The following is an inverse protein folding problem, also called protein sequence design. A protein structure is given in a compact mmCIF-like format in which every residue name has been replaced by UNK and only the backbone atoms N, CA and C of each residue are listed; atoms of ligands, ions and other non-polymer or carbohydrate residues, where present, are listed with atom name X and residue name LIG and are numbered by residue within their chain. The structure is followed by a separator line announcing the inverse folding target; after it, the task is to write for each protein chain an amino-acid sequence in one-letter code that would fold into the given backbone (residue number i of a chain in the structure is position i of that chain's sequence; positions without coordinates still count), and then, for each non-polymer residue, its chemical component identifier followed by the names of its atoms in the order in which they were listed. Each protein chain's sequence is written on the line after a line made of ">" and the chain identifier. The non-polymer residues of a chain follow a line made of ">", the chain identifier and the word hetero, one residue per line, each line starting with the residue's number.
data_IF_326072229560
#
_entry.id   IF_326072229560
#
_cell.length_a   1.000
_cell.length_b   1.000
_cell.length_c   1.000
_cell.angle_alpha   90.00
_cell.angle_beta   90.00
_cell.angle_gamma   90.00
#
_symmetry.space_group_name_H-M   'P 1'
#
loop_
_entity.id
_entity.type
_entity.pdbx_description
1 polymer ?
2 polymer ?
3 non-polymer ?
4 water ?
#
# COMPACT_ATOMS: atom_id res chain seq x y z
N UNK A 7 -14.99 13.21 2.24
CA UNK A 7 -15.92 12.39 1.47
C UNK A 7 -15.40 12.35 0.01
N UNK A 8 -16.16 12.89 -0.94
CA UNK A 8 -15.74 12.85 -2.33
C UNK A 8 -14.80 14.01 -2.72
N UNK A 9 -13.91 13.74 -3.66
CA UNK A 9 -13.10 14.76 -4.33
C UNK A 9 -13.24 14.45 -5.83
N UNK A 10 -13.70 15.42 -6.62
CA UNK A 10 -14.08 16.76 -6.25
C UNK A 10 -15.42 16.80 -5.51
N UNK A 11 -15.83 18.01 -5.12
CA UNK A 11 -17.21 18.30 -4.63
C UNK A 11 -17.91 19.32 -5.55
N UNK A 12 -19.13 19.71 -5.22
CA UNK A 12 -19.90 20.71 -5.95
C UNK A 12 -19.92 20.50 -7.46
N UNK A 13 -19.99 19.23 -7.89
CA UNK A 13 -20.21 18.88 -9.28
C UNK A 13 -21.59 19.35 -9.70
N UNK A 14 -21.67 20.15 -10.76
CA UNK A 14 -22.92 20.76 -11.20
C UNK A 14 -22.89 21.08 -12.69
N UNK A 15 -24.08 21.12 -13.30
CA UNK A 15 -24.19 21.56 -14.69
C UNK A 15 -24.36 23.05 -14.63
N UNK A 16 -23.55 23.78 -15.39
CA UNK A 16 -23.56 25.25 -15.27
C UNK A 16 -24.13 25.88 -16.52
N UNK A 17 -24.21 25.10 -17.60
CA UNK A 17 -24.93 25.52 -18.82
C UNK A 17 -25.26 24.28 -19.64
N UNK A 18 -26.25 24.37 -20.52
CA UNK A 18 -26.67 23.20 -21.29
C UNK A 18 -27.45 23.61 -22.52
N UNK A 19 -27.56 22.69 -23.47
CA UNK A 19 -28.42 22.85 -24.66
C UNK A 19 -29.10 21.51 -24.78
N UNK A 20 -30.02 21.32 -25.75
CA UNK A 20 -30.64 19.99 -25.91
C UNK A 20 -29.67 18.83 -26.19
N UNK A 21 -28.43 19.14 -26.55
CA UNK A 21 -27.56 18.03 -26.94
C UNK A 21 -26.16 18.16 -26.29
N UNK A 22 -26.03 19.05 -25.32
CA UNK A 22 -24.70 19.25 -24.71
C UNK A 22 -24.82 19.80 -23.32
N UNK A 23 -23.73 19.70 -22.59
CA UNK A 23 -23.70 20.33 -21.30
C UNK A 23 -22.31 20.73 -20.85
N UNK A 24 -22.28 21.69 -19.91
CA UNK A 24 -21.05 22.20 -19.36
C UNK A 24 -21.13 21.92 -17.89
N UNK A 25 -20.24 21.05 -17.42
CA UNK A 25 -20.19 20.72 -15.99
C UNK A 25 -19.02 21.46 -15.37
N UNK A 26 -19.12 21.65 -14.07
CA UNK A 26 -18.08 22.28 -13.33
C UNK A 26 -17.97 21.60 -11.96
N UNK A 27 -16.78 21.64 -11.39
CA UNK A 27 -16.54 21.04 -10.05
C UNK A 27 -15.46 21.79 -9.23
N UNK A 28 -15.29 21.38 -7.98
CA UNK A 28 -14.44 22.07 -7.06
C UNK A 28 -13.54 21.04 -6.37
N UNK A 29 -12.24 21.17 -6.58
CA UNK A 29 -11.22 20.35 -5.91
C UNK A 29 -10.76 20.86 -4.54
N UNK A 30 -11.25 22.02 -4.09
CA UNK A 30 -10.81 22.62 -2.84
C UNK A 30 -9.32 22.89 -2.93
N UNK A 31 -8.55 22.49 -1.92
CA UNK A 31 -7.11 22.72 -1.94
C UNK A 31 -6.31 21.63 -2.65
N UNK A 32 -6.94 20.49 -3.00
CA UNK A 32 -6.20 19.32 -3.47
C UNK A 32 -5.52 19.53 -4.82
N UNK A 33 -4.26 19.13 -4.89
CA UNK A 33 -3.59 18.91 -6.18
C UNK A 33 -4.08 17.61 -6.80
N UNK A 34 -4.54 17.71 -8.02
CA UNK A 34 -5.08 16.58 -8.74
C UNK A 34 -4.21 16.41 -10.01
N UNK A 35 -3.82 15.18 -10.34
CA UNK A 35 -3.09 14.91 -11.62
C UNK A 35 -4.08 14.98 -12.80
N UNK A 36 -5.23 14.29 -12.72
CA UNK A 36 -6.22 14.35 -13.81
C UNK A 36 -7.56 13.85 -13.33
N UNK A 37 -8.60 14.11 -14.11
CA UNK A 37 -9.89 13.58 -13.81
C UNK A 37 -10.34 12.66 -14.92
N UNK A 38 -11.14 11.66 -14.56
CA UNK A 38 -11.78 10.80 -15.50
C UNK A 38 -13.28 11.13 -15.36
N UNK A 39 -13.89 11.48 -16.49
CA UNK A 39 -15.29 11.79 -16.52
C UNK A 39 -16.03 10.68 -17.26
N UNK A 40 -17.06 10.10 -16.64
CA UNK A 40 -17.92 9.18 -17.39
C UNK A 40 -19.35 9.68 -17.42
N UNK A 41 -20.07 9.20 -18.41
CA UNK A 41 -21.46 9.65 -18.59
C UNK A 41 -22.18 8.64 -19.43
N UNK A 42 -23.45 8.41 -19.08
CA UNK A 42 -24.27 7.46 -19.80
C UNK A 42 -25.71 7.73 -19.45
N UNK A 43 -26.59 7.24 -20.30
CA UNK A 43 -28.00 7.39 -20.09
C UNK A 43 -28.43 6.69 -18.80
N UNK A 44 -29.11 7.43 -17.91
CA UNK A 44 -29.54 6.90 -16.60
C UNK A 44 -30.49 5.76 -16.90
N UNK A 45 -30.22 4.56 -16.38
CA UNK A 45 -31.03 3.38 -16.68
C UNK A 45 -31.04 2.93 -18.13
N UNK A 46 -29.98 3.28 -18.86
CA UNK A 46 -29.78 2.83 -20.24
C UNK A 46 -28.97 1.54 -20.35
N UNK A 47 -29.06 0.94 -21.55
CA UNK A 47 -28.31 -0.26 -21.90
C UNK A 47 -26.77 -0.05 -22.03
N UNK A 48 -26.37 0.98 -22.78
CA UNK A 48 -24.95 1.20 -23.16
C UNK A 48 -23.98 1.18 -21.98
N UNK A 49 -22.74 0.68 -22.21
CA UNK A 49 -21.63 1.13 -21.34
C UNK A 49 -21.50 2.67 -21.35
N UNK A 50 -20.98 3.23 -20.27
CA UNK A 50 -20.73 4.65 -20.22
C UNK A 50 -19.68 5.09 -21.25
N UNK A 51 -19.80 6.33 -21.69
CA UNK A 51 -18.74 7.00 -22.38
C UNK A 51 -17.76 7.57 -21.35
N UNK A 52 -16.51 7.68 -21.74
CA UNK A 52 -15.49 8.09 -20.81
C UNK A 52 -14.54 9.04 -21.48
N UNK A 53 -14.04 10.01 -20.71
CA UNK A 53 -12.90 10.79 -21.15
C UNK A 53 -12.12 11.33 -19.97
N UNK A 54 -10.89 11.77 -20.25
CA UNK A 54 -9.99 12.32 -19.25
C UNK A 54 -9.68 13.81 -19.53
N UNK A 55 -9.42 14.52 -18.45
CA UNK A 55 -9.21 15.95 -18.49
C UNK A 55 -8.04 16.23 -17.53
N UNK A 56 -7.20 17.24 -17.82
CA UNK A 56 -6.06 17.59 -16.95
C UNK A 56 -6.46 18.01 -15.55
N UNK A 57 -5.56 17.80 -14.59
CA UNK A 57 -5.83 18.07 -13.18
C UNK A 57 -6.03 19.52 -12.84
N UNK A 58 -5.48 20.42 -13.64
CA UNK A 58 -5.70 21.85 -13.44
C UNK A 58 -7.08 22.33 -13.94
N UNK A 59 -7.88 21.49 -14.59
CA UNK A 59 -9.16 22.00 -15.10
C UNK A 59 -10.26 21.76 -14.08
N UNK A 60 -11.28 22.61 -14.08
CA UNK A 60 -12.41 22.39 -13.18
C UNK A 60 -13.77 22.47 -13.92
N UNK A 61 -13.74 22.21 -15.22
CA UNK A 61 -14.82 22.47 -16.18
C UNK A 61 -14.62 21.45 -17.31
N UNK A 62 -15.70 20.99 -17.97
CA UNK A 62 -15.62 20.14 -19.16
C UNK A 62 -16.93 20.19 -19.91
N UNK A 63 -16.85 20.08 -21.24
CA UNK A 63 -18.03 19.96 -22.08
C UNK A 63 -18.35 18.50 -22.34
N UNK A 64 -19.63 18.17 -22.28
CA UNK A 64 -20.12 16.88 -22.72
C UNK A 64 -21.07 17.17 -23.88
N UNK A 65 -20.80 16.64 -25.06
CA UNK A 65 -21.71 16.90 -26.16
C UNK A 65 -22.10 15.63 -26.89
N UNK A 66 -22.83 15.78 -28.00
CA UNK A 66 -23.43 14.64 -28.69
C UNK A 66 -24.52 13.92 -27.92
N UNK A 67 -25.19 14.64 -27.01
CA UNK A 67 -26.30 14.10 -26.23
C UNK A 67 -27.61 14.12 -27.05
N UNK A 68 -28.65 13.44 -26.57
CA UNK A 68 -29.92 13.62 -27.22
C UNK A 68 -30.90 14.31 -26.33
N UNK A 69 -31.80 15.08 -26.96
CA UNK A 69 -32.79 15.95 -26.33
C UNK A 69 -33.72 15.21 -25.33
N UNK A 70 -33.81 15.71 -24.10
CA UNK A 70 -34.82 15.17 -23.15
C UNK A 70 -34.42 13.87 -22.46
N UNK A 71 -33.18 13.45 -22.64
CA UNK A 71 -32.66 12.22 -22.02
C UNK A 71 -31.90 12.55 -20.74
N UNK A 72 -32.05 11.70 -19.74
CA UNK A 72 -31.35 11.90 -18.45
C UNK A 72 -30.00 11.18 -18.44
N UNK A 73 -28.95 11.88 -18.03
CA UNK A 73 -27.59 11.31 -17.97
C UNK A 73 -27.08 11.27 -16.55
N UNK A 74 -26.37 10.17 -16.25
CA UNK A 74 -25.65 10.08 -14.97
C UNK A 74 -24.23 10.43 -15.31
N UNK A 75 -23.72 11.47 -14.66
CA UNK A 75 -22.36 11.97 -14.92
C UNK A 75 -21.52 11.77 -13.64
N UNK A 76 -20.34 11.15 -13.77
CA UNK A 76 -19.48 10.81 -12.65
C UNK A 76 -18.10 11.37 -12.95
N UNK A 77 -17.53 12.05 -11.95
CA UNK A 77 -16.18 12.54 -12.03
C UNK A 77 -15.28 11.84 -10.99
N UNK A 78 -14.11 11.36 -11.42
CA UNK A 78 -13.13 10.64 -10.60
C UNK A 78 -11.86 11.48 -10.58
N UNK A 79 -11.24 11.66 -9.43
CA UNK A 79 -10.00 12.44 -9.35
C UNK A 79 -8.87 11.52 -8.98
N UNK A 80 -7.67 11.77 -9.51
CA UNK A 80 -6.50 10.91 -9.23
C UNK A 80 -5.28 11.76 -8.97
N UNK A 81 -4.42 11.27 -8.08
CA UNK A 81 -3.14 11.90 -7.88
C UNK A 81 -2.16 10.80 -7.53
N UNK A 82 -1.12 10.65 -8.36
CA UNK A 82 -0.03 9.71 -8.13
C UNK A 82 -0.51 8.35 -7.64
N UNK A 83 -1.43 7.72 -8.39
CA UNK A 83 -1.99 6.37 -8.15
C UNK A 83 -2.96 6.27 -6.98
N UNK A 84 -3.28 7.40 -6.35
CA UNK A 84 -4.43 7.43 -5.45
C UNK A 84 -5.68 7.90 -6.20
N UNK A 85 -6.80 7.19 -6.02
CA UNK A 85 -8.10 7.61 -6.52
C UNK A 85 -9.09 7.91 -5.39
N UNK A 86 -9.60 9.13 -5.31
CA UNK A 86 -10.66 9.45 -4.38
C UNK A 86 -11.96 8.78 -4.82
N UNK A 87 -12.88 8.61 -3.88
CA UNK A 87 -14.26 8.30 -4.22
C UNK A 87 -14.83 9.34 -5.15
N UNK A 88 -15.53 8.90 -6.21
CA UNK A 88 -16.13 9.79 -7.21
C UNK A 88 -17.36 10.53 -6.72
N UNK A 89 -17.74 11.56 -7.47
CA UNK A 89 -18.98 12.27 -7.25
C UNK A 89 -19.81 12.16 -8.54
N UNK A 90 -21.12 11.93 -8.40
CA UNK A 90 -22.07 11.87 -9.53
C UNK A 90 -23.25 12.77 -9.35
N UNK A 91 -23.83 13.14 -10.48
CA UNK A 91 -25.09 13.84 -10.54
C UNK A 91 -25.82 13.29 -11.78
N UNK A 92 -27.10 13.65 -11.87
CA UNK A 92 -27.99 13.27 -12.97
C UNK A 92 -28.38 14.57 -13.53
N UNK A 93 -28.53 14.63 -14.85
CA UNK A 93 -29.01 15.85 -15.49
C UNK A 93 -29.68 15.44 -16.79
N UNK A 94 -30.87 16.00 -17.02
CA UNK A 94 -31.63 15.80 -18.25
C UNK A 94 -31.43 16.98 -19.19
N UNK A 95 -31.11 16.71 -20.46
CA UNK A 95 -30.95 17.75 -21.45
C UNK A 95 -32.30 18.35 -21.87
N UNK B 7 8.88 -10.23 -2.95
CA UNK B 7 9.55 -11.53 -3.24
C UNK B 7 10.53 -11.94 -2.11
N UNK B 8 10.83 -11.04 -1.19
CA UNK B 8 11.43 -11.51 0.06
C UNK B 8 10.27 -11.69 1.03
N UNK B 9 10.48 -12.57 2.01
CA UNK B 9 9.57 -12.73 3.13
C UNK B 9 10.46 -12.76 4.37
N UNK B 10 10.19 -11.90 5.38
CA UNK B 10 9.16 -10.86 5.41
C UNK B 10 9.47 -9.66 4.49
N UNK B 11 8.60 -8.66 4.49
CA UNK B 11 8.89 -7.34 3.86
C UNK B 11 8.85 -6.30 4.99
N UNK B 12 9.10 -5.04 4.64
CA UNK B 12 9.00 -3.91 5.57
C UNK B 12 9.84 -4.04 6.83
N UNK B 13 11.03 -4.61 6.71
CA UNK B 13 11.96 -4.63 7.84
C UNK B 13 12.33 -3.20 8.23
N UNK B 14 12.06 -2.82 9.48
CA UNK B 14 12.45 -1.49 9.95
C UNK B 14 12.85 -1.46 11.41
N UNK B 15 13.69 -0.47 11.76
CA UNK B 15 14.03 -0.16 13.16
C UNK B 15 12.98 0.78 13.65
N UNK B 16 12.24 0.36 14.66
CA UNK B 16 11.14 1.19 15.13
C UNK B 16 11.54 2.03 16.33
N UNK B 17 12.46 1.53 17.16
CA UNK B 17 13.00 2.33 18.25
C UNK B 17 14.45 1.90 18.47
N UNK B 18 15.29 2.78 19.01
CA UNK B 18 16.71 2.47 19.11
C UNK B 18 17.24 3.25 20.31
N UNK B 19 18.32 2.73 20.90
CA UNK B 19 19.08 3.48 21.91
C UNK B 19 20.53 3.31 21.43
N UNK B 20 21.53 3.92 22.12
CA UNK B 20 22.93 3.71 21.70
C UNK B 20 23.40 2.27 21.68
N UNK B 21 22.73 1.38 22.39
CA UNK B 21 23.21 0.01 22.46
C UNK B 21 22.16 -1.07 22.10
N UNK B 22 21.01 -0.67 21.55
CA UNK B 22 19.95 -1.64 21.37
C UNK B 22 18.95 -1.11 20.36
N UNK B 23 18.19 -2.02 19.76
CA UNK B 23 17.11 -1.60 18.89
C UNK B 23 15.92 -2.59 18.91
N UNK B 24 14.78 -2.10 18.43
CA UNK B 24 13.60 -2.90 18.29
C UNK B 24 13.38 -2.94 16.81
N UNK B 25 13.29 -4.15 16.24
CA UNK B 25 12.95 -4.27 14.82
C UNK B 25 11.52 -4.78 14.63
N UNK B 26 10.90 -4.44 13.51
CA UNK B 26 9.67 -5.06 13.13
C UNK B 26 9.66 -5.38 11.62
N UNK B 27 8.72 -6.24 11.25
CA UNK B 27 8.61 -6.73 9.89
C UNK B 27 7.17 -7.14 9.62
N UNK B 28 6.89 -7.43 8.36
CA UNK B 28 5.54 -7.80 7.92
C UNK B 28 5.62 -9.10 7.14
N UNK B 29 5.00 -10.15 7.66
CA UNK B 29 4.96 -11.43 6.95
C UNK B 29 3.74 -11.64 6.03
N UNK B 30 2.89 -10.62 5.86
CA UNK B 30 1.69 -10.71 5.01
C UNK B 30 0.75 -11.81 5.48
N UNK B 31 0.26 -12.62 4.57
CA UNK B 31 -0.58 -13.75 4.96
C UNK B 31 0.19 -15.04 5.21
N UNK B 32 1.51 -15.01 5.06
CA UNK B 32 2.25 -16.27 5.06
C UNK B 32 2.26 -16.94 6.43
N UNK B 33 2.00 -18.24 6.49
CA UNK B 33 2.31 -19.03 7.66
C UNK B 33 3.85 -19.24 7.69
N UNK B 34 4.46 -18.80 8.80
CA UNK B 34 5.91 -18.99 9.05
C UNK B 34 6.16 -19.87 10.30
N UNK B 35 7.05 -20.87 10.23
CA UNK B 35 7.37 -21.63 11.42
C UNK B 35 8.21 -20.76 12.37
N UNK B 36 9.27 -20.16 11.86
CA UNK B 36 10.10 -19.34 12.73
C UNK B 36 10.93 -18.40 11.89
N UNK B 37 11.46 -17.38 12.53
CA UNK B 37 12.45 -16.51 11.86
C UNK B 37 13.84 -16.70 12.48
N UNK B 38 14.89 -16.54 11.67
CA UNK B 38 16.23 -16.42 12.18
C UNK B 38 16.70 -14.98 11.90
N UNK B 39 17.21 -14.29 12.94
CA UNK B 39 17.61 -12.90 12.83
C UNK B 39 19.12 -12.89 13.05
N UNK B 40 19.87 -12.22 12.17
CA UNK B 40 21.32 -12.17 12.35
C UNK B 40 21.67 -10.69 12.35
N UNK B 41 22.77 -10.33 13.01
CA UNK B 41 23.22 -8.92 13.01
C UNK B 41 24.71 -8.93 13.24
N UNK B 42 25.38 -7.93 12.68
CA UNK B 42 26.85 -7.83 12.80
C UNK B 42 27.22 -6.49 12.26
N UNK B 43 28.42 -6.04 12.59
CA UNK B 43 28.94 -4.76 12.09
C UNK B 43 28.91 -4.78 10.58
N UNK B 44 28.36 -3.72 9.98
CA UNK B 44 28.36 -3.62 8.51
C UNK B 44 29.81 -3.62 8.04
N UNK B 45 30.15 -4.63 7.25
CA UNK B 45 31.51 -4.85 6.77
C UNK B 45 32.56 -5.09 7.86
N UNK B 46 32.15 -5.62 9.02
CA UNK B 46 33.10 -6.18 10.01
C UNK B 46 33.38 -7.63 9.60
N UNK B 47 34.39 -8.25 10.21
CA UNK B 47 34.69 -9.66 9.84
C UNK B 47 34.44 -10.73 10.94
N UNK B 48 33.63 -10.35 11.92
CA UNK B 48 33.10 -11.26 12.91
C UNK B 48 32.06 -12.13 12.25
N UNK B 49 32.00 -13.43 12.63
CA UNK B 49 30.72 -14.07 12.41
C UNK B 49 29.62 -13.19 13.03
N UNK B 50 28.52 -13.14 12.30
CA UNK B 50 27.33 -12.45 12.71
C UNK B 50 26.77 -13.08 14.05
N UNK B 51 26.06 -12.33 14.86
CA UNK B 51 25.30 -12.94 15.96
C UNK B 51 23.94 -13.42 15.44
N UNK B 52 23.39 -14.46 16.05
CA UNK B 52 22.19 -15.10 15.52
C UNK B 52 21.24 -15.50 16.65
N UNK B 53 19.94 -15.35 16.41
CA UNK B 53 18.93 -15.93 17.27
C UNK B 53 17.64 -16.18 16.49
N UNK B 54 16.68 -16.79 17.16
CA UNK B 54 15.52 -17.26 16.50
C UNK B 54 14.28 -16.72 17.24
N UNK B 55 13.16 -16.60 16.52
CA UNK B 55 11.96 -15.98 17.07
C UNK B 55 10.75 -16.80 16.54
N UNK B 56 9.68 -17.00 17.35
CA UNK B 56 8.51 -17.75 16.84
C UNK B 56 7.91 -17.11 15.58
N UNK B 57 7.29 -17.95 14.75
CA UNK B 57 6.78 -17.54 13.46
C UNK B 57 5.59 -16.59 13.60
N UNK B 58 4.95 -16.58 14.78
CA UNK B 58 3.82 -15.70 15.06
C UNK B 58 4.31 -14.26 15.31
N UNK B 59 5.61 -14.06 15.53
CA UNK B 59 6.03 -12.76 16.00
C UNK B 59 6.39 -11.87 14.82
N UNK B 60 6.33 -10.57 15.07
CA UNK B 60 6.57 -9.60 14.05
C UNK B 60 7.54 -8.52 14.50
N UNK B 61 8.11 -8.68 15.70
CA UNK B 61 9.14 -7.77 16.25
C UNK B 61 10.25 -8.56 16.97
N UNK B 62 11.38 -7.93 17.21
CA UNK B 62 12.44 -8.50 18.03
C UNK B 62 13.30 -7.36 18.55
N UNK B 63 13.99 -7.58 19.66
CA UNK B 63 14.92 -6.62 20.15
C UNK B 63 16.32 -7.19 20.08
N UNK B 64 17.27 -6.30 19.86
CA UNK B 64 18.67 -6.64 19.80
C UNK B 64 19.39 -5.73 20.74
N UNK B 65 20.17 -6.27 21.64
CA UNK B 65 20.86 -5.41 22.56
C UNK B 65 22.33 -5.77 22.70
N UNK B 66 23.04 -5.13 23.64
CA UNK B 66 24.48 -5.32 23.78
C UNK B 66 25.23 -4.79 22.55
N UNK B 67 24.65 -3.82 21.84
CA UNK B 67 25.34 -3.16 20.73
C UNK B 67 26.32 -2.03 21.15
N UNK B 68 27.23 -1.68 20.24
CA UNK B 68 28.17 -0.59 20.49
C UNK B 68 27.65 0.72 19.88
N UNK B 69 27.73 1.81 20.65
CA UNK B 69 27.29 3.15 20.26
C UNK B 69 27.94 3.59 18.98
N UNK B 70 27.13 3.98 17.99
CA UNK B 70 27.65 4.64 16.81
C UNK B 70 28.27 3.69 15.80
N UNK B 71 28.01 2.40 15.95
CA UNK B 71 28.47 1.42 15.01
C UNK B 71 27.31 1.08 14.06
N UNK B 72 27.61 0.95 12.78
CA UNK B 72 26.64 0.60 11.74
C UNK B 72 26.46 -0.93 11.71
N UNK B 73 25.23 -1.40 11.92
CA UNK B 73 24.92 -2.84 11.93
C UNK B 73 24.11 -3.26 10.71
N UNK B 74 24.43 -4.44 10.19
CA UNK B 74 23.61 -5.14 9.21
C UNK B 74 22.77 -6.21 9.90
N UNK B 75 21.46 -6.07 9.72
CA UNK B 75 20.43 -6.90 10.37
C UNK B 75 19.68 -7.61 9.28
N UNK B 76 19.62 -8.95 9.36
CA UNK B 76 18.97 -9.72 8.31
C UNK B 76 17.90 -10.63 8.93
N UNK B 77 16.73 -10.72 8.33
CA UNK B 77 15.71 -11.65 8.81
C UNK B 77 15.45 -12.73 7.75
N UNK B 78 15.56 -13.99 8.16
CA UNK B 78 15.16 -15.16 7.37
C UNK B 78 13.88 -15.76 7.95
N UNK B 79 12.95 -16.14 7.04
CA UNK B 79 11.70 -16.85 7.41
C UNK B 79 11.76 -18.27 6.90
N UNK B 80 11.17 -19.19 7.66
CA UNK B 80 11.17 -20.61 7.33
C UNK B 80 9.81 -21.23 7.55
N UNK B 81 9.46 -22.18 6.67
CA UNK B 81 8.29 -23.02 6.87
C UNK B 81 8.58 -24.40 6.34
N UNK B 82 8.52 -25.39 7.22
CA UNK B 82 8.72 -26.79 6.88
C UNK B 82 9.88 -26.98 5.90
N UNK B 83 11.02 -26.41 6.27
CA UNK B 83 12.30 -26.59 5.53
C UNK B 83 12.44 -25.74 4.32
N UNK B 84 11.48 -24.88 4.04
CA UNK B 84 11.62 -23.90 2.97
C UNK B 84 12.03 -22.56 3.57
N UNK B 85 13.02 -21.95 2.95
CA UNK B 85 13.53 -20.67 3.38
C UNK B 85 13.30 -19.69 2.26
N UNK B 86 12.54 -18.63 2.58
CA UNK B 86 12.39 -17.55 1.64
C UNK B 86 13.68 -16.78 1.58
N UNK B 87 13.94 -16.12 0.44
CA UNK B 87 15.13 -15.28 0.44
C UNK B 87 14.94 -14.15 1.50
N UNK B 88 16.04 -13.78 2.20
CA UNK B 88 15.97 -12.92 3.41
C UNK B 88 15.86 -11.42 3.09
N UNK B 89 15.56 -10.61 4.09
CA UNK B 89 15.49 -9.17 3.94
C UNK B 89 16.49 -8.60 4.96
N UNK B 90 17.14 -7.49 4.55
CA UNK B 90 18.28 -6.86 5.19
C UNK B 90 18.09 -5.36 5.30
N UNK B 91 18.51 -4.80 6.42
CA UNK B 91 18.65 -3.35 6.55
C UNK B 91 20.01 -3.05 7.22
N UNK B 92 20.48 -1.81 7.07
CA UNK B 92 21.59 -1.30 7.88
C UNK B 92 21.04 -0.30 8.87
N UNK B 93 21.66 -0.21 10.03
CA UNK B 93 21.27 0.78 11.02
C UNK B 93 22.43 1.10 11.95
N UNK B 94 22.64 2.39 12.18
CA UNK B 94 23.72 2.80 13.04
C UNK B 94 23.13 3.23 14.37
N UNK B 95 23.68 2.69 15.46
CA UNK B 95 23.15 3.08 16.77
C UNK B 95 23.56 4.51 17.08
N UNK C 22 9.85 -28.69 -6.32
CA UNK C 22 9.25 -27.31 -6.39
C UNK C 22 7.94 -27.12 -5.60
N UNK C 23 7.63 -25.87 -5.38
CA UNK C 23 6.77 -25.46 -4.31
C UNK C 23 5.66 -24.64 -4.86
N UNK C 24 4.53 -24.63 -4.17
CA UNK C 24 3.48 -23.75 -4.56
C UNK C 24 2.89 -23.12 -3.37
N UNK C 25 2.20 -22.01 -3.63
CA UNK C 25 1.44 -21.25 -2.68
C UNK C 25 0.00 -21.76 -2.66
N UNK C 26 -0.45 -22.10 -1.47
CA UNK C 26 -1.85 -22.51 -1.25
C UNK C 26 -2.49 -21.59 -0.27
N UNK C 27 -3.70 -21.15 -0.59
CA UNK C 27 -4.48 -20.28 0.28
C UNK C 27 -5.42 -21.11 1.16
N UNK C 28 -5.35 -20.92 2.46
CA UNK C 28 -6.16 -21.68 3.38
C UNK C 28 -7.17 -20.70 3.97
N UNK C 29 -8.44 -20.88 3.60
CA UNK C 29 -9.49 -19.93 3.91
C UNK C 29 -10.45 -20.54 4.94
N UNK C 30 -10.59 -19.88 6.08
CA UNK C 30 -11.46 -20.37 7.15
C UNK C 30 -12.88 -19.92 6.87
N UNK C 31 -13.86 -20.63 7.40
CA UNK C 31 -15.21 -20.26 7.02
C UNK C 31 -15.71 -19.13 7.90
N UNK C 32 -14.83 -18.66 8.78
CA UNK C 32 -14.95 -17.33 9.35
C UNK C 32 -14.14 -16.32 8.51
N UNK C 33 -13.82 -16.72 7.27
CA UNK C 33 -13.25 -15.89 6.17
C UNK C 33 -11.75 -15.42 6.22
N UNK C 34 -11.10 -15.62 7.37
CA UNK C 34 -9.67 -15.42 7.48
C UNK C 34 -8.86 -16.25 6.43
N UNK C 35 -7.61 -15.85 6.27
CA UNK C 35 -6.79 -16.39 5.21
C UNK C 35 -5.36 -16.57 5.73
N UNK C 36 -4.78 -17.75 5.49
CA UNK C 36 -3.37 -18.04 5.80
C UNK C 36 -2.78 -18.71 4.53
N UNK C 37 -1.65 -18.20 4.07
CA UNK C 37 -0.99 -18.74 2.85
C UNK C 37 0.17 -19.68 3.20
N UNK C 38 0.25 -20.81 2.50
CA UNK C 38 1.29 -21.81 2.74
C UNK C 38 2.17 -22.00 1.50
N UNK C 39 3.49 -22.13 1.72
CA UNK C 39 4.40 -22.51 0.66
C UNK C 39 4.74 -24.00 0.88
N UNK C 40 4.16 -24.86 0.03
CA UNK C 40 4.23 -26.31 0.21
C UNK C 40 4.92 -26.95 -1.00
N UNK C 41 5.77 -27.95 -0.72
CA UNK C 41 6.38 -28.75 -1.76
C UNK C 41 5.33 -29.64 -2.39
N UNK C 42 5.37 -29.82 -3.72
CA UNK C 42 4.35 -30.61 -4.48
C UNK C 42 4.18 -32.05 -3.95
N UNK C 43 5.26 -32.52 -3.35
CA UNK C 43 5.47 -33.91 -3.06
C UNK C 43 5.29 -34.15 -1.54
N UNK C 44 4.96 -33.10 -0.79
CA UNK C 44 4.91 -33.22 0.68
C UNK C 44 3.49 -33.51 1.18
N UNK C 45 3.37 -34.50 2.08
CA UNK C 45 2.08 -34.83 2.68
C UNK C 45 1.47 -33.55 3.31
N UNK C 46 0.17 -33.37 3.08
CA UNK C 46 -0.58 -32.20 3.56
C UNK C 46 -0.86 -32.18 5.08
N UNK C 47 -0.61 -33.30 5.76
CA UNK C 47 -0.63 -33.36 7.23
C UNK C 47 -0.06 -32.12 7.93
N UNK C 48 1.14 -31.72 7.52
CA UNK C 48 1.86 -30.63 8.12
C UNK C 48 1.10 -29.31 7.96
N UNK C 49 0.66 -29.03 6.75
CA UNK C 49 -0.13 -27.84 6.53
C UNK C 49 -1.36 -27.79 7.47
N UNK C 50 -2.09 -28.91 7.56
CA UNK C 50 -3.29 -29.02 8.41
C UNK C 50 -2.99 -28.85 9.92
N UNK C 51 -1.94 -29.52 10.40
CA UNK C 51 -1.51 -29.42 11.78
C UNK C 51 -1.01 -28.03 12.06
N UNK C 52 -0.27 -27.41 11.12
CA UNK C 52 0.21 -26.01 11.34
C UNK C 52 -0.97 -25.06 11.46
N UNK C 53 -1.91 -25.18 10.53
CA UNK C 53 -3.10 -24.33 10.57
C UNK C 53 -3.86 -24.48 11.89
N UNK C 54 -4.11 -25.71 12.31
CA UNK C 54 -4.84 -25.99 13.53
C UNK C 54 -4.11 -25.42 14.75
N UNK C 55 -2.79 -25.56 14.82
CA UNK C 55 -2.10 -25.05 15.98
C UNK C 55 -2.00 -23.53 15.95
N UNK C 56 -1.96 -22.94 14.76
CA UNK C 56 -2.07 -21.48 14.67
C UNK C 56 -3.45 -21.00 15.21
N UNK C 57 -4.52 -21.76 14.97
CA UNK C 57 -5.87 -21.44 15.52
C UNK C 57 -6.08 -21.74 17.02
N UNK C 58 -5.11 -22.47 17.63
CA UNK C 58 -5.21 -22.97 18.98
C UNK C 58 -6.26 -24.06 19.18
N UNK C 59 -6.45 -24.90 18.19
CA UNK C 59 -7.55 -25.80 18.17
C UNK C 59 -7.09 -27.24 17.81
N UNK C 60 -7.78 -28.29 18.29
CA UNK C 60 -7.36 -29.66 17.95
C UNK C 60 -7.53 -29.96 16.46
N UNK C 61 -6.65 -30.83 15.95
CA UNK C 61 -6.73 -31.24 14.56
C UNK C 61 -8.08 -31.91 14.28
N UNK C 62 -8.58 -32.72 15.21
CA UNK C 62 -9.87 -33.36 14.95
C UNK C 62 -11.12 -32.43 15.00
N UNK C 63 -10.93 -31.13 15.17
CA UNK C 63 -12.08 -30.23 15.23
C UNK C 63 -12.33 -29.51 13.87
N UNK C 64 -11.43 -29.75 12.90
CA UNK C 64 -11.44 -29.07 11.61
C UNK C 64 -11.40 -30.08 10.47
N UNK C 65 -11.93 -29.66 9.33
CA UNK C 65 -12.09 -30.47 8.16
C UNK C 65 -11.48 -29.65 7.07
N UNK C 66 -10.55 -30.21 6.31
CA UNK C 66 -9.96 -29.39 5.26
C UNK C 66 -10.39 -29.99 3.93
N UNK C 67 -10.90 -29.12 3.04
CA UNK C 67 -11.45 -29.56 1.75
C UNK C 67 -10.71 -28.91 0.58
N UNK C 68 -10.51 -29.72 -0.45
CA UNK C 68 -10.07 -29.25 -1.76
C UNK C 68 -11.10 -29.77 -2.76
N UNK C 69 -11.67 -28.87 -3.55
CA UNK C 69 -12.77 -29.22 -4.47
C UNK C 69 -13.90 -29.99 -3.73
N UNK C 70 -14.24 -29.49 -2.54
CA UNK C 70 -15.34 -30.07 -1.76
C UNK C 70 -15.04 -31.45 -1.21
N UNK C 71 -13.80 -31.92 -1.30
CA UNK C 71 -13.43 -33.27 -0.79
C UNK C 71 -12.36 -33.20 0.29
N UNK C 72 -12.44 -34.12 1.23
CA UNK C 72 -11.59 -34.11 2.42
C UNK C 72 -10.14 -34.35 1.96
N UNK C 73 -9.23 -33.51 2.42
CA UNK C 73 -7.81 -33.70 2.22
C UNK C 73 -7.23 -34.66 3.26
N UNK C 74 -6.59 -35.74 2.80
CA UNK C 74 -5.97 -36.70 3.71
C UNK C 74 -4.66 -36.15 4.24
N UNK C 75 -4.22 -36.65 5.40
CA UNK C 75 -2.87 -36.35 5.87
C UNK C 75 -1.85 -36.80 4.81
N UNK C 76 -2.11 -37.94 4.18
CA UNK C 76 -1.21 -38.49 3.17
C UNK C 76 -1.38 -37.96 1.75
N UNK C 77 -2.31 -37.03 1.52
CA UNK C 77 -2.48 -36.44 0.17
C UNK C 77 -1.34 -35.47 -0.05
N UNK C 78 -0.87 -35.36 -1.29
CA UNK C 78 0.13 -34.36 -1.57
C UNK C 78 -0.53 -33.40 -2.56
N UNK C 79 0.01 -32.18 -2.70
CA UNK C 79 -0.48 -31.29 -3.76
C UNK C 79 -0.37 -31.93 -5.14
N UNK C 80 0.65 -32.72 -5.37
CA UNK C 80 0.76 -33.37 -6.66
C UNK C 80 -0.34 -34.38 -6.89
N UNK C 81 -0.68 -35.24 -5.92
CA UNK C 81 -1.73 -36.25 -6.17
C UNK C 81 -3.09 -35.57 -6.38
N UNK C 82 -3.33 -34.45 -5.69
CA UNK C 82 -4.58 -33.68 -5.82
C UNK C 82 -4.64 -32.81 -7.10
N UNK C 83 -3.50 -32.63 -7.79
CA UNK C 83 -3.48 -31.76 -8.97
C UNK C 83 -3.57 -30.28 -8.62
N UNK C 84 -3.12 -29.89 -7.43
CA UNK C 84 -3.14 -28.48 -7.02
C UNK C 84 -2.14 -27.68 -7.82
N UNK C 85 -2.44 -26.39 -8.01
CA UNK C 85 -1.59 -25.45 -8.75
C UNK C 85 -1.49 -24.20 -7.89
N UNK C 86 -0.57 -23.31 -8.27
CA UNK C 86 -0.38 -22.03 -7.63
C UNK C 86 -1.69 -21.34 -7.32
N UNK C 87 -1.80 -20.90 -6.08
CA UNK C 87 -2.92 -20.07 -5.61
C UNK C 87 -4.19 -20.85 -5.41
N UNK C 88 -4.14 -22.18 -5.47
CA UNK C 88 -5.31 -22.98 -5.15
C UNK C 88 -5.75 -22.75 -3.71
N UNK C 89 -7.07 -22.89 -3.51
CA UNK C 89 -7.72 -22.65 -2.20
C UNK C 89 -8.06 -24.00 -1.48
N UNK C 90 -7.65 -24.10 -0.21
CA UNK C 90 -8.11 -25.15 0.69
C UNK C 90 -9.12 -24.47 1.58
N UNK C 91 -10.33 -25.02 1.64
CA UNK C 91 -11.34 -24.46 2.56
C UNK C 91 -11.37 -25.22 3.87
N UNK C 92 -11.44 -24.51 5.00
CA UNK C 92 -11.43 -25.17 6.29
C UNK C 92 -12.79 -24.99 6.95
N UNK C 93 -13.35 -26.07 7.47
CA UNK C 93 -14.63 -26.06 8.17
C UNK C 93 -14.46 -26.71 9.54
N UNK C 94 -15.38 -26.39 10.46
CA UNK C 94 -15.53 -27.13 11.68
C UNK C 94 -15.87 -28.57 11.32
N UNK C 95 -15.31 -29.53 12.02
CA UNK C 95 -15.69 -30.92 11.79
C UNK C 95 -17.13 -31.09 12.34
N UNK C 96 -18.04 -31.67 11.55
CA UNK C 96 -19.34 -32.15 12.09
C UNK C 96 -19.63 -33.56 11.57
N UNK D 22 -0.46 3.09 2.86
CA UNK D 22 -1.38 4.10 3.46
C UNK D 22 -0.91 5.51 3.14
N UNK D 23 -1.89 6.40 3.05
CA UNK D 23 -1.73 7.72 2.48
C UNK D 23 -2.05 8.71 3.54
N UNK D 24 -1.41 9.86 3.49
CA UNK D 24 -1.70 10.93 4.42
C UNK D 24 -1.93 12.21 3.67
N UNK D 25 -2.67 13.13 4.29
CA UNK D 25 -2.82 14.47 3.77
C UNK D 25 -1.71 15.35 4.32
N UNK D 26 -0.99 16.01 3.42
CA UNK D 26 0.00 17.03 3.76
C UNK D 26 -0.43 18.40 3.19
N UNK D 27 -0.23 19.45 3.98
CA UNK D 27 -0.56 20.80 3.54
C UNK D 27 0.73 21.52 3.14
N UNK D 28 0.78 22.00 1.90
CA UNK D 28 1.97 22.67 1.42
C UNK D 28 1.65 24.16 1.32
N UNK D 29 2.39 24.95 2.09
CA UNK D 29 2.07 26.35 2.30
C UNK D 29 3.27 27.23 1.97
N UNK D 30 3.09 28.12 0.98
CA UNK D 30 4.14 29.03 0.58
C UNK D 30 4.11 30.26 1.45
N UNK D 31 5.20 31.01 1.44
CA UNK D 31 5.31 32.24 2.25
C UNK D 31 4.24 33.19 1.71
N UNK D 32 4.18 33.30 0.38
CA UNK D 32 2.96 33.48 -0.42
C UNK D 32 1.58 33.47 0.27
N UNK D 33 1.49 32.75 1.39
CA UNK D 33 0.25 32.16 1.97
C UNK D 33 -0.51 31.14 1.08
N UNK D 34 -0.10 31.02 -0.20
CA UNK D 34 -0.40 29.84 -1.05
C UNK D 34 -0.61 28.54 -0.26
N UNK D 35 -1.57 27.74 -0.71
CA UNK D 35 -1.81 26.49 -0.02
C UNK D 35 -2.38 25.43 -0.95
N UNK D 36 -1.66 24.33 -1.01
CA UNK D 36 -2.03 23.19 -1.81
C UNK D 36 -1.94 21.94 -0.95
N UNK D 37 -3.00 21.12 -0.98
CA UNK D 37 -2.99 19.85 -0.24
C UNK D 37 -2.69 18.64 -1.15
N UNK D 38 -1.96 17.68 -0.61
CA UNK D 38 -1.53 16.49 -1.33
C UNK D 38 -1.89 15.25 -0.56
N UNK D 39 -2.27 14.19 -1.26
CA UNK D 39 -2.51 12.88 -0.65
C UNK D 39 -1.37 12.01 -1.10
N UNK D 40 -0.45 11.72 -0.18
CA UNK D 40 0.85 11.13 -0.51
C UNK D 40 0.93 9.76 0.18
N UNK D 41 1.50 8.79 -0.52
CA UNK D 41 1.75 7.50 0.06
C UNK D 41 2.96 7.60 1.03
N UNK D 42 2.89 6.95 2.19
CA UNK D 42 3.91 7.12 3.24
C UNK D 42 5.31 6.76 2.74
N UNK D 43 5.36 5.84 1.79
CA UNK D 43 6.64 5.30 1.29
C UNK D 43 7.03 5.87 -0.05
N UNK D 44 6.29 6.87 -0.53
CA UNK D 44 6.60 7.46 -1.81
C UNK D 44 7.55 8.64 -1.70
N UNK D 45 8.53 8.70 -2.61
CA UNK D 45 9.43 9.85 -2.67
C UNK D 45 8.68 11.14 -2.88
N UNK D 46 9.09 12.16 -2.14
CA UNK D 46 8.46 13.47 -2.17
C UNK D 46 8.71 14.33 -3.41
N UNK D 47 9.63 13.89 -4.29
CA UNK D 47 9.81 14.53 -5.59
C UNK D 47 8.51 14.95 -6.30
N UNK D 48 7.54 14.03 -6.47
CA UNK D 48 6.36 14.42 -7.27
C UNK D 48 5.60 15.55 -6.57
N UNK D 49 5.47 15.48 -5.24
CA UNK D 49 4.81 16.57 -4.52
C UNK D 49 5.50 17.92 -4.81
N UNK D 50 6.82 17.95 -4.73
CA UNK D 50 7.59 19.20 -4.90
C UNK D 50 7.41 19.75 -6.29
N UNK D 51 7.59 18.89 -7.29
CA UNK D 51 7.54 19.30 -8.68
C UNK D 51 6.14 19.75 -9.06
N UNK D 52 5.12 19.10 -8.48
CA UNK D 52 3.70 19.46 -8.70
C UNK D 52 3.43 20.86 -8.18
N UNK D 53 3.93 21.12 -6.97
CA UNK D 53 3.77 22.43 -6.35
C UNK D 53 4.55 23.52 -7.14
N UNK D 54 5.81 23.23 -7.51
CA UNK D 54 6.57 24.16 -8.32
C UNK D 54 5.84 24.48 -9.61
N UNK D 55 5.31 23.44 -10.24
CA UNK D 55 4.60 23.57 -11.56
C UNK D 55 3.35 24.46 -11.43
N UNK D 56 2.51 24.15 -10.45
CA UNK D 56 1.31 24.94 -10.13
C UNK D 56 1.64 26.41 -9.81
N UNK D 57 2.79 26.66 -9.18
CA UNK D 57 3.30 28.02 -8.93
C UNK D 57 4.00 28.72 -10.09
N UNK D 58 4.39 27.98 -11.14
CA UNK D 58 5.15 28.58 -12.27
C UNK D 58 6.56 29.02 -11.90
N UNK D 59 7.13 28.39 -10.87
CA UNK D 59 8.44 28.73 -10.32
C UNK D 59 9.43 27.54 -10.54
N UNK D 60 10.72 27.82 -10.87
CA UNK D 60 11.68 26.70 -11.04
C UNK D 60 11.99 25.93 -9.72
N UNK D 61 12.18 24.61 -9.81
CA UNK D 61 12.51 23.78 -8.63
C UNK D 61 13.75 24.33 -7.84
N UNK D 62 14.77 24.79 -8.56
CA UNK D 62 15.99 25.32 -7.91
C UNK D 62 15.76 26.57 -7.04
N UNK D 63 14.62 27.22 -7.24
CA UNK D 63 14.34 28.42 -6.50
C UNK D 63 13.33 28.13 -5.37
N UNK D 64 13.14 26.86 -4.99
CA UNK D 64 12.32 26.53 -3.81
C UNK D 64 13.10 25.77 -2.70
N UNK D 65 12.85 26.14 -1.43
CA UNK D 65 13.29 25.37 -0.29
C UNK D 65 12.04 24.89 0.40
N UNK D 66 11.85 23.57 0.45
CA UNK D 66 10.76 22.94 1.12
C UNK D 66 11.26 22.43 2.47
N UNK D 67 10.49 22.70 3.52
CA UNK D 67 10.92 22.40 4.90
C UNK D 67 9.81 21.71 5.66
N UNK D 68 10.21 20.67 6.38
CA UNK D 68 9.34 20.09 7.36
C UNK D 68 10.12 20.08 8.68
N UNK D 69 9.67 20.86 9.65
CA UNK D 69 10.31 20.88 10.96
C UNK D 69 11.80 21.17 10.88
N UNK D 70 12.16 22.18 10.11
CA UNK D 70 13.55 22.59 10.02
C UNK D 70 14.33 21.87 8.92
N UNK D 71 13.85 20.71 8.48
CA UNK D 71 14.61 19.83 7.59
C UNK D 71 14.29 20.14 6.13
N UNK D 72 15.30 20.46 5.35
CA UNK D 72 15.05 20.60 3.93
C UNK D 72 14.67 19.23 3.36
N UNK D 73 13.58 19.20 2.60
CA UNK D 73 13.04 17.96 2.03
C UNK D 73 13.71 17.63 0.68
N UNK D 74 14.29 16.43 0.57
CA UNK D 74 14.94 15.95 -0.64
C UNK D 74 13.86 15.37 -1.53
N UNK D 75 14.14 15.36 -2.83
CA UNK D 75 13.30 14.60 -3.74
C UNK D 75 13.19 13.12 -3.31
N UNK D 76 14.24 12.56 -2.68
CA UNK D 76 14.24 11.16 -2.25
C UNK D 76 13.79 10.87 -0.82
N UNK D 77 13.41 11.91 -0.08
CA UNK D 77 12.76 11.72 1.22
C UNK D 77 11.35 11.15 1.06
N UNK D 78 10.91 10.33 2.01
CA UNK D 78 9.52 9.83 2.05
C UNK D 78 8.89 10.49 3.27
N UNK D 79 7.56 10.60 3.33
CA UNK D 79 6.94 11.05 4.60
C UNK D 79 7.32 10.17 5.80
N UNK D 80 7.50 8.88 5.51
CA UNK D 80 7.92 7.94 6.52
C UNK D 80 9.30 8.23 7.10
N UNK D 81 10.30 8.43 6.25
CA UNK D 81 11.65 8.79 6.73
C UNK D 81 11.54 10.03 7.64
N UNK D 82 10.63 10.94 7.29
CA UNK D 82 10.55 12.25 7.89
C UNK D 82 9.63 12.37 9.11
N UNK D 83 8.90 11.31 9.43
CA UNK D 83 8.08 11.32 10.63
C UNK D 83 6.78 12.05 10.42
N UNK D 84 6.40 12.24 9.15
CA UNK D 84 5.20 13.03 8.81
C UNK D 84 3.92 12.29 9.15
N UNK D 85 2.90 13.05 9.52
CA UNK D 85 1.59 12.50 9.85
C UNK D 85 0.48 13.27 9.15
N UNK D 86 -0.71 12.67 9.14
CA UNK D 86 -1.91 13.29 8.66
C UNK D 86 -1.97 14.76 9.08
N UNK D 87 -2.11 15.65 8.10
CA UNK D 87 -2.31 17.11 8.30
C UNK D 87 -1.03 17.93 8.57
N UNK D 88 0.12 17.26 8.54
CA UNK D 88 1.41 17.94 8.62
C UNK D 88 1.58 19.01 7.52
N UNK D 89 2.34 20.05 7.89
CA UNK D 89 2.55 21.22 7.03
C UNK D 89 3.98 21.17 6.46
N UNK D 90 4.08 21.32 5.15
CA UNK D 90 5.35 21.59 4.51
C UNK D 90 5.40 23.08 4.18
N UNK D 91 6.44 23.77 4.68
CA UNK D 91 6.59 25.16 4.29
C UNK D 91 7.51 25.30 3.11
N UNK D 92 7.21 26.27 2.25
CA UNK D 92 7.98 26.49 1.04
C UNK D 92 8.36 27.95 0.99
N UNK D 93 9.63 28.18 0.70
CA UNK D 93 10.19 29.50 0.61
C UNK D 93 10.84 29.59 -0.74
N UNK D 94 10.88 30.80 -1.29
CA UNK D 94 11.66 31.11 -2.47
C UNK D 94 13.14 31.14 -2.02
N UNK D 95 13.98 30.41 -2.74
CA UNK D 95 15.37 30.19 -2.39
C UNK D 95 16.19 30.97 -3.37
N UNK D 96 17.21 31.68 -2.91
CA UNK D 96 18.11 32.31 -3.86
C UNK D 96 19.42 31.58 -3.83
N UNK D 97 20.00 31.34 -4.99
CA UNK D 97 21.19 30.51 -5.04
C UNK D 97 22.43 31.33 -5.39
N UNK D 98 23.61 30.79 -5.09
CA UNK D 98 24.88 31.37 -5.53
C UNK D 98 25.59 32.33 -4.59
N UNK D 99 25.13 32.45 -3.35
CA UNK D 99 25.65 33.48 -2.43
C UNK D 99 26.85 33.05 -1.57
#
# INVERSE_FOLDING_TARGET
>A
GSGSSVSSVPTKLEVVAATPTSLLISWDAGYWFIDYYRITYGETGGNSPVQEFTVPGYSSTATISGLSPGVDYTITVYAYYDNYGWSPISINYRT
>B
GSGSSVSSVPTKLEVVAATPTSLLISWDAGYWFIDYYRITYGETGGNSPVQEFTVPGYSSTATISGLSPGVDYTITVYAYYDNYGWSPISINYRT
>C
GSMSDQEAKPSTEDLGDKKEGEYIKLKVIGQDSSEIHFKVKMTTHLKKLKESYAQRQGVPMNSLRFLFEGQRIADNHTPKELGMEEEDVIEVYQEQTGG
>D
GSMSDQEAKPSTEDLGDKKEGEYIKLKVIGQDSSEIHFKVKMTTHLKKLKESYAQRQGVPMNSLRFLFEGQRIADNHTPKELGMEEEDVIEVYQEQTGG
#
